data_IF_167234146498
#
_entry.id   IF_167234146498
#
_cell.length_a   1.000
_cell.length_b   1.000
_cell.length_c   1.000
_cell.angle_alpha   90.00
_cell.angle_beta   90.00
_cell.angle_gamma   90.00
#
_symmetry.space_group_name_H-M   'P 1'
#
loop_
_entity.id
_entity.type
_entity.pdbx_description
1 polymer ?
#
# COMPACT_ATOMS: atom_id res chain seq x y z
N UNK A 1 -4.13 -7.60 3.77
CA UNK A 1 -3.43 -9.28 3.85
C UNK A 1 -1.80 -8.62 4.65
N UNK A 2 -1.37 -7.52 4.04
CA UNK A 2 0.49 -7.52 3.64
C UNK A 2 0.40 -7.25 5.32
N UNK A 3 0.05 -6.11 5.81
CA UNK A 3 0.37 -5.56 7.49
C UNK A 3 0.17 -7.05 8.22
N UNK A 4 -0.93 -7.86 8.05
CA UNK A 4 -0.81 -8.61 8.76
C UNK A 4 0.27 -10.24 9.00
N UNK A 5 0.57 -10.07 7.65
CA UNK A 5 1.60 -11.29 7.34
C UNK A 5 3.06 -10.62 7.67
N UNK A 6 3.05 -9.19 7.78
CA UNK A 6 4.40 -8.70 8.55
C UNK A 6 4.87 -8.41 9.91
N UNK A 7 3.50 -8.18 10.57
CA UNK A 7 3.04 -7.54 12.12
C UNK A 7 3.33 -9.29 12.47
N UNK A 8 2.23 -10.25 12.10
CA UNK A 8 2.00 -11.63 13.00
C UNK A 8 2.39 -12.57 11.72
N UNK A 9 3.53 -13.03 11.74
CA UNK A 9 3.75 -13.33 10.53
C UNK A 9 3.69 -15.19 10.97
N UNK A 10 3.39 -14.92 12.55
CA UNK A 10 3.22 -16.62 13.08
C UNK A 10 1.33 -17.43 12.68
N UNK A 11 0.60 -16.21 12.57
CA UNK A 11 -0.61 -16.19 12.88
C UNK A 11 -1.54 -16.89 11.17
N UNK A 12 -0.20 -16.44 9.99
CA UNK A 12 -0.35 -17.04 8.45
C UNK A 12 0.21 -18.01 8.03
N UNK A 13 -0.36 -18.37 7.18
CA UNK A 13 0.41 -19.61 6.47
C UNK A 13 0.95 -19.15 4.80
N UNK A 14 0.29 -18.53 4.63
CA UNK A 14 0.24 -17.53 3.12
C UNK A 14 -0.62 -16.48 3.06
N UNK A 15 -0.37 -15.55 1.92
CA UNK A 15 -1.42 -14.64 1.43
C UNK A 15 -1.73 -14.50 0.52
N UNK A 16 -2.24 -13.75 0.02
CA UNK A 16 -3.18 -13.38 -1.07
C UNK A 16 -3.22 -11.81 -0.96
N UNK A 17 -2.47 -10.79 -2.02
CA UNK A 17 -2.49 -9.39 -2.26
C UNK A 17 -3.08 -9.00 -3.36
N UNK A 18 -4.78 -9.07 -3.34
CA UNK A 18 -5.31 -8.40 -4.71
C UNK A 18 -5.44 -7.08 -4.16
N UNK A 19 -4.90 -6.33 -5.56
CA UNK A 19 -5.01 -4.46 -5.79
C UNK A 19 -4.62 -3.94 -4.33
N UNK A 20 -4.07 -4.68 -3.36
CA UNK A 20 -3.90 -4.25 -2.44
C UNK A 20 -2.48 -2.71 -2.66
N UNK A 21 -3.02 -1.24 -1.33
CA UNK A 21 -2.52 -0.28 -1.37
C UNK A 21 -1.36 -0.52 -0.42
N UNK A 22 0.22 -0.81 -0.88
CA UNK A 22 1.17 -1.11 -0.46
C UNK A 22 2.44 0.39 0.10
N UNK A 23 2.08 1.56 -0.04
CA UNK A 23 2.57 2.55 0.48
C UNK A 23 1.79 3.98 0.08
N UNK A 24 1.07 4.31 0.92
CA UNK A 24 -0.31 5.36 1.53
C UNK A 24 0.11 6.78 0.66
N UNK A 25 1.67 7.40 0.80
CA UNK A 25 1.96 7.94 -0.16
C UNK A 25 2.04 7.65 -1.65
N UNK A 26 1.56 6.97 -2.41
CA UNK A 26 1.37 7.02 -3.57
C UNK A 26 -0.09 7.36 -3.73
N UNK A 27 -1.18 7.14 -3.10
CA UNK A 27 -2.35 7.31 -3.15
C UNK A 27 -2.49 9.10 -3.52
N UNK A 28 -1.55 9.73 -2.99
CA UNK A 28 -1.33 11.03 -2.78
C UNK A 28 -0.10 11.47 -4.09
N UNK A 29 0.39 11.05 -4.63
CA UNK A 29 1.64 11.04 -5.65
C UNK A 29 1.30 10.94 -6.84
N UNK A 30 0.56 9.63 -6.72
CA UNK A 30 0.36 9.25 -8.40
C UNK A 30 -1.06 9.70 -8.90
N UNK A 31 -0.31 10.83 -10.28
CA UNK A 31 -1.13 11.53 -10.86
C UNK A 31 -2.08 10.87 -11.61
N UNK A 32 -2.28 9.99 -12.01
CA UNK A 32 -2.75 9.40 -13.05
C UNK A 32 -4.01 8.37 -12.58
N UNK A 33 -4.20 8.24 -11.46
CA UNK A 33 -5.08 7.72 -10.41
C UNK A 33 -6.39 8.58 -10.65
N UNK A 34 -7.70 7.55 -10.24
CA UNK A 34 -9.06 7.85 -10.87
C UNK A 34 -9.50 8.91 -9.36
N UNK A 35 -8.84 8.85 -8.45
CA UNK A 35 -8.73 9.92 -6.46
C UNK A 35 -8.84 11.35 -7.19
N UNK A 36 -10.10 11.73 -7.38
CA UNK A 36 -10.08 13.18 -7.23
C UNK A 36 -9.32 14.31 -7.03
N UNK A 37 -9.52 15.08 -7.04
CA UNK A 37 -8.48 16.55 -6.51
C UNK A 37 -9.17 17.00 -4.98
N UNK A 38 -10.31 16.99 -5.25
CA UNK A 38 -11.52 17.57 -4.02
C UNK A 38 -11.32 16.35 -2.90
N UNK A 39 -11.52 15.03 -3.91
CA UNK A 39 -10.93 13.89 -2.15
C UNK A 39 -9.56 14.03 -1.81
N UNK A 40 -8.41 14.30 -2.74
CA UNK A 40 -7.44 14.27 -1.94
C UNK A 40 -6.98 15.70 -0.78
N UNK A 41 -7.90 16.29 -1.63
CA UNK A 41 -7.68 18.19 -0.56
C UNK A 41 -8.50 17.54 1.21
N UNK A 42 -10.06 17.15 0.69
CA UNK A 42 -10.58 17.28 1.76
C UNK A 42 -11.48 15.97 2.32
N UNK A 43 -11.21 14.72 2.11
CA UNK A 43 -11.80 13.35 2.33
C UNK A 43 -10.28 12.47 3.26
N UNK A 44 -9.57 12.54 2.19
CA UNK A 44 -8.28 11.74 2.32
C UNK A 44 -7.39 12.22 3.82
N UNK A 45 -7.09 13.54 3.85
CA UNK A 45 -6.53 13.95 4.97
C UNK A 45 -7.51 13.59 6.39
N UNK A 46 -8.77 13.60 6.08
CA UNK A 46 -9.50 12.83 7.51
C UNK A 46 -9.28 11.60 7.38
N UNK A 47 -9.78 10.36 6.16
CA UNK A 47 -10.10 9.12 6.61
C UNK A 47 -8.59 8.36 6.44
N UNK A 48 -7.90 9.16 5.89
CA UNK A 48 -6.48 8.38 5.34
C UNK A 48 -5.07 8.69 6.18
N UNK A 49 -5.39 9.72 6.02
CA UNK A 49 -4.45 10.72 7.03
C UNK A 49 -3.64 12.03 6.13
N UNK A 50 -2.86 13.01 6.68
CA UNK A 50 -2.17 14.47 6.24
C UNK A 50 -0.78 13.83 5.97
N UNK A 51 -0.62 13.73 4.82
CA UNK A 51 0.62 12.96 4.23
C UNK A 51 2.13 13.84 4.85
N UNK A 52 1.52 15.74 5.56
CA UNK A 52 2.79 16.09 6.41
C UNK A 52 2.82 15.69 7.96
N UNK A 53 1.67 16.13 8.10
CA UNK A 53 1.66 15.75 9.50
C UNK A 53 1.11 14.09 9.71
N UNK A 54 0.38 13.34 9.64
CA UNK A 54 0.52 12.01 10.03
C UNK A 54 2.09 11.23 8.79
N UNK A 55 2.87 11.92 8.74
CA UNK A 55 3.94 11.37 7.93
C UNK A 55 4.67 10.40 8.36
N UNK A 56 4.84 10.14 10.20
CA UNK A 56 5.09 9.05 11.02
C UNK A 56 4.17 7.75 11.20
N UNK A 57 2.96 7.71 10.64
CA UNK A 57 1.70 7.19 10.51
C UNK A 57 2.20 6.69 9.31
N UNK A 58 2.20 7.29 8.14
CA UNK A 58 2.76 6.70 6.61
C UNK A 58 3.68 5.91 6.91
N UNK A 59 4.96 5.95 7.57
CA UNK A 59 6.02 5.14 7.34
C UNK A 59 5.84 4.24 8.15
N UNK A 60 4.87 4.27 9.79
CA UNK A 60 4.76 2.67 10.16
C UNK A 60 3.40 1.76 9.84
N UNK A 61 2.82 2.45 8.99
CA UNK A 61 1.30 1.28 8.38
C UNK A 61 1.58 1.35 7.34
N UNK A 62 2.55 1.87 5.97
CA UNK A 62 2.98 1.20 4.59
C UNK A 62 3.75 0.09 4.45
N UNK A 63 3.20 -0.89 3.69
CA UNK A 63 3.55 -2.21 3.71
C UNK A 63 5.02 -2.38 3.14
N UNK A 64 5.19 -1.57 1.78
CA UNK A 64 6.43 -1.19 1.57
C UNK A 64 7.59 -1.26 2.52
N UNK A 65 7.40 -0.01 3.49
CA UNK A 65 8.35 0.20 4.59
C UNK A 65 9.03 -1.06 5.19
N UNK A 66 7.92 -1.86 4.87
CA UNK A 66 8.11 -3.21 6.33
C UNK A 66 8.60 -4.66 5.23
N UNK A 67 8.45 -4.17 3.95
CA UNK A 67 8.58 -5.42 2.96
C UNK A 67 9.71 -6.42 3.78
N UNK A 68 10.99 -6.13 3.95
CA UNK A 68 12.00 -6.87 4.28
C UNK A 68 11.57 -7.59 5.61
N UNK A 69 10.44 -7.10 6.76
CA UNK A 69 10.02 -8.44 7.14
C UNK A 69 8.60 -9.30 7.32
N UNK A 70 8.64 -9.37 5.66
CA UNK A 70 7.89 -10.64 5.20
C UNK A 70 8.23 -11.75 4.71
N UNK A 71 7.91 -12.88 5.26
CA UNK A 71 8.54 -14.21 5.61
C UNK A 71 7.57 -15.33 4.52
N UNK A 72 6.32 -14.84 4.72
CA UNK A 72 5.48 -16.30 4.22
C UNK A 72 4.88 -16.38 3.11
N UNK A 73 5.05 -16.84 2.19
CA UNK A 73 4.39 -17.17 0.80
C UNK A 73 3.37 -15.96 0.86
N UNK A 74 3.63 -15.29 -0.56
CA UNK A 74 2.88 -13.89 -0.74
C UNK A 74 2.20 -14.23 -2.48
N UNK A 75 1.10 -14.37 -2.65
CA UNK A 75 0.71 -13.93 -3.97
C UNK A 75 0.28 -12.52 -4.37
N UNK A 76 0.83 -12.16 -5.50
CA UNK A 76 0.04 -10.81 -5.67
C UNK A 76 -0.53 -10.57 -7.12
N UNK A 77 -1.54 -9.97 -6.95
CA UNK A 77 -2.61 -9.96 -8.19
C UNK A 77 -3.22 -8.19 -8.72
N UNK A 78 -2.62 -7.62 -9.52
CA UNK A 78 -3.00 -6.50 -9.82
C UNK A 78 -3.28 -5.69 -11.45
N UNK A 79 -4.20 -5.31 -11.83
CA UNK A 79 -3.81 -5.25 -13.35
C UNK A 79 -3.26 -3.64 -13.41
N UNK A 80 -2.92 -4.23 -14.76
CA UNK A 80 -2.00 -2.91 -15.73
C UNK A 80 -2.84 -1.66 -15.84
N UNK A 81 -4.19 -2.07 -15.89
CA UNK A 81 -4.81 -0.56 -16.17
C UNK A 81 -6.12 -0.20 -14.93
N UNK A 82 -5.50 -0.40 -13.97
CA UNK A 82 -6.04 0.13 -12.43
C UNK A 82 -5.44 1.21 -12.16
N UNK A 83 -6.99 1.92 -12.36
CA UNK A 83 -6.50 3.67 -11.80
C UNK A 83 -7.14 3.97 -10.88
N UNK A 84 -7.42 2.92 -9.97
CA UNK A 84 -7.30 2.86 -8.54
C UNK A 84 -6.42 2.67 -7.77
N UNK A 85 -5.94 1.55 -7.74
CA UNK A 85 -4.79 0.98 -7.03
C UNK A 85 -3.48 1.24 -8.29
N UNK A 86 -2.92 2.42 -8.82
CA UNK A 86 -2.11 2.00 -9.62
C UNK A 86 -1.03 0.91 -9.55
N UNK A 87 -0.63 0.38 -10.94
CA UNK A 87 0.40 -1.25 -10.61
C UNK A 87 1.80 -1.14 -10.22
N UNK A 88 2.08 0.64 -9.80
CA UNK A 88 3.22 0.66 -9.06
C UNK A 88 3.07 0.50 -7.50
N UNK A 89 2.49 0.26 -6.69
CA UNK A 89 2.39 -0.15 -5.50
C UNK A 89 2.50 -1.73 -5.80
N UNK A 90 2.56 -2.54 -6.56
CA UNK A 90 2.17 -3.55 -7.43
C UNK A 90 4.01 -4.02 -7.28
N UNK A 91 4.27 -3.12 -8.48
CA UNK A 91 5.69 -3.67 -8.76
C UNK A 91 6.72 -3.00 -7.71
N UNK A 92 6.74 -1.50 -6.63
CA UNK A 92 7.57 -1.43 -6.15
C UNK A 92 7.81 -2.49 -4.96
N UNK A 93 6.84 -2.98 -4.42
CA UNK A 93 6.03 -3.82 -3.47
C UNK A 93 7.02 -5.47 -3.56
N UNK A 94 6.41 -5.82 -4.90
CA UNK A 94 7.44 -7.04 -5.96
C UNK A 94 8.79 -6.76 -5.54
N UNK A 95 9.21 -5.81 -6.17
CA UNK A 95 11.02 -5.69 -6.21
C UNK A 95 11.50 -5.66 -4.55
N UNK A 96 10.90 -4.85 -3.79
CA UNK A 96 11.29 -5.23 -2.23
C UNK A 96 11.10 -6.26 -1.41
N UNK A 97 10.30 -7.50 -2.22
CA UNK A 97 10.26 -9.02 -1.07
C UNK A 97 10.46 -9.54 -1.84
N UNK A 98 11.39 -9.63 -3.11
CA UNK A 98 12.22 -10.44 -3.97
C UNK A 98 13.51 -10.82 -3.39
#
# INVERSE_FOLDING_TARGET
TLMGLINDPGLFKCGINWVGVTDIGLMYTVKWSDLGDSWKKYGMPQLVGDPVKDAPMFEANSPLRHAARLRQPLLMAYGSADERVPLVHGTRFHDAVK
#
